data_IF_868279705766
#
_entry.id   IF_868279705766
#
_cell.length_a   1.000
_cell.length_b   1.000
_cell.length_c   1.000
_cell.angle_alpha   90.00
_cell.angle_beta   90.00
_cell.angle_gamma   90.00
#
_symmetry.space_group_name_H-M   'P 1'
#
loop_
_entity.id
_entity.type
_entity.pdbx_description
1 polymer ?
#
# COMPACT_ATOMS: atom_id res chain seq x y z
N UNK A 1 43.78 -17.93 6.93
CA UNK A 1 43.54 -16.19 7.36
C UNK A 1 42.20 -15.63 7.21
N UNK A 2 41.69 -16.00 8.77
CA UNK A 2 40.12 -15.41 8.65
C UNK A 2 40.41 -13.58 8.64
N UNK A 3 39.65 -13.03 7.53
CA UNK A 3 39.50 -11.64 7.65
C UNK A 3 38.57 -11.33 8.53
N UNK A 4 39.46 -11.34 9.89
CA UNK A 4 38.38 -10.28 10.89
C UNK A 4 38.49 -8.81 9.88
N UNK A 5 37.02 -8.97 9.76
CA UNK A 5 36.55 -7.44 9.21
C UNK A 5 36.30 -6.57 10.64
N UNK A 6 36.63 -5.20 10.19
CA UNK A 6 36.62 -4.60 10.40
C UNK A 6 35.11 -4.41 11.90
N UNK A 7 35.12 -4.72 12.95
CA UNK A 7 33.83 -4.73 13.61
C UNK A 7 33.25 -3.44 13.89
N UNK A 8 34.15 -2.65 14.17
CA UNK A 8 33.32 -1.26 14.18
C UNK A 8 33.17 -0.71 13.20
N UNK A 9 33.20 -0.82 11.57
CA UNK A 9 32.61 -0.22 10.12
C UNK A 9 31.65 -1.06 10.80
N UNK A 10 31.09 -2.63 10.89
CA UNK A 10 29.57 -3.09 11.12
C UNK A 10 28.82 -2.53 11.62
N UNK A 11 29.34 -1.98 12.67
CA UNK A 11 28.36 -1.43 13.79
C UNK A 11 27.99 0.15 13.61
N UNK A 12 29.17 0.73 12.94
CA UNK A 12 28.50 2.10 12.24
C UNK A 12 27.46 2.29 11.39
N UNK A 13 28.04 0.90 10.52
CA UNK A 13 26.96 1.17 9.68
C UNK A 13 25.43 0.08 10.04
N UNK A 14 25.15 -0.59 10.81
CA UNK A 14 24.50 -0.91 11.70
C UNK A 14 23.31 -0.01 12.77
N UNK A 15 24.00 1.01 13.60
CA UNK A 15 23.88 2.41 13.60
C UNK A 15 23.03 3.50 12.44
N UNK A 16 23.59 3.06 11.62
CA UNK A 16 23.15 3.69 10.77
C UNK A 16 21.97 3.67 9.40
N UNK A 17 21.86 2.31 9.47
CA UNK A 17 20.57 1.41 9.17
C UNK A 17 19.23 1.93 10.12
N UNK A 18 19.56 2.14 11.41
CA UNK A 18 18.86 2.00 12.61
C UNK A 18 18.32 3.38 12.75
N UNK A 19 19.36 4.49 12.56
CA UNK A 19 19.28 6.14 12.31
C UNK A 19 17.75 6.11 10.90
N UNK A 20 18.34 5.68 9.97
CA UNK A 20 17.85 6.15 9.01
C UNK A 20 16.09 5.27 8.85
N UNK A 21 16.01 4.23 9.22
CA UNK A 21 14.46 3.27 9.82
C UNK A 21 13.83 4.56 11.03
N UNK A 22 14.66 5.05 11.59
CA UNK A 22 14.02 5.67 13.01
C UNK A 22 13.24 7.11 11.97
N UNK A 23 13.98 7.77 11.79
CA UNK A 23 13.78 9.11 10.83
C UNK A 23 12.21 8.78 9.51
N UNK A 24 12.59 7.30 8.70
CA UNK A 24 11.39 7.15 7.51
C UNK A 24 10.32 6.62 8.59
N UNK A 25 10.15 5.96 9.53
CA UNK A 25 9.30 5.76 10.95
C UNK A 25 8.63 6.77 11.07
N UNK A 26 9.42 8.03 11.29
CA UNK A 26 8.69 9.18 12.03
C UNK A 26 7.64 9.56 10.76
N UNK A 27 8.17 9.48 9.46
CA UNK A 27 7.70 9.80 8.13
C UNK A 27 6.32 9.27 8.14
N UNK A 28 6.70 8.11 7.86
CA UNK A 28 5.15 6.80 7.87
C UNK A 28 3.93 6.72 8.37
N UNK A 29 4.69 6.86 9.64
CA UNK A 29 4.00 6.15 10.72
C UNK A 29 2.69 7.04 11.11
N UNK A 30 2.51 8.80 11.40
CA UNK A 30 1.61 9.26 10.73
C UNK A 30 0.80 9.07 9.75
N UNK A 31 0.94 8.93 8.69
CA UNK A 31 0.38 8.17 7.28
C UNK A 31 -0.30 6.31 7.67
N UNK A 32 0.14 6.04 8.00
CA UNK A 32 -0.47 4.95 8.33
C UNK A 32 -1.70 4.47 9.63
N UNK A 33 -1.13 5.99 10.45
CA UNK A 33 -2.63 5.96 11.30
C UNK A 33 -3.57 7.03 11.04
N UNK A 34 -3.93 7.82 9.68
CA UNK A 34 -4.47 8.54 9.66
C UNK A 34 -5.29 7.28 7.81
N UNK A 35 -4.95 6.49 7.70
CA UNK A 35 -5.39 5.05 7.09
C UNK A 35 -6.54 4.06 7.72
N UNK A 36 -5.61 3.93 9.32
CA UNK A 36 -6.18 3.53 10.32
C UNK A 36 -7.12 3.77 10.62
N UNK A 37 -7.37 5.34 10.59
CA UNK A 37 -8.46 5.85 11.28
C UNK A 37 -9.60 5.86 10.24
N UNK A 38 -9.63 6.29 8.70
CA UNK A 38 -10.72 6.18 7.99
C UNK A 38 -11.34 4.91 7.75
N UNK A 39 -9.87 3.95 7.66
CA UNK A 39 -10.19 2.16 6.94
C UNK A 39 -11.13 1.63 8.33
N UNK A 40 -10.67 1.96 9.45
CA UNK A 40 -11.46 1.08 10.90
C UNK A 40 -10.26 0.29 11.04
N UNK A 41 -9.45 0.03 10.75
CA UNK A 41 -8.43 -0.95 10.78
C UNK A 41 -7.55 -0.83 12.07
N UNK A 42 -6.89 -1.63 12.18
CA UNK A 42 -5.69 -1.57 13.24
C UNK A 42 -4.32 -0.86 12.41
N UNK A 43 -3.41 -0.22 13.05
CA UNK A 43 -2.08 0.26 12.00
C UNK A 43 -1.24 -0.95 11.88
N UNK A 44 -1.44 -2.12 11.94
CA UNK A 44 -0.54 -3.23 11.96
C UNK A 44 -0.98 -3.72 10.49
N UNK A 45 -2.24 -3.87 10.43
CA UNK A 45 -3.09 -4.24 9.38
C UNK A 45 -2.91 -3.32 8.35
N UNK A 46 -3.84 -1.90 8.37
CA UNK A 46 -3.17 -0.92 7.53
C UNK A 46 -2.23 -1.34 6.77
N UNK A 47 -0.70 -0.96 7.47
CA UNK A 47 0.58 -1.17 6.63
C UNK A 47 1.00 -2.42 5.47
N UNK A 48 0.06 -3.33 5.49
CA UNK A 48 -0.14 -4.85 4.76
C UNK A 48 -1.10 -5.16 4.00
N UNK A 49 -1.84 -4.59 4.23
CA UNK A 49 -3.14 -5.26 3.27
C UNK A 49 -2.91 -4.42 1.95
N UNK A 50 -3.67 -4.39 1.02
CA UNK A 50 -3.67 -4.00 -0.27
C UNK A 50 -4.41 -2.49 -0.34
N UNK A 51 -4.27 -1.32 -1.52
CA UNK A 51 -5.38 -0.92 -1.22
C UNK A 51 -6.76 -1.36 -1.49
N UNK A 52 -6.67 -2.19 -2.35
CA UNK A 52 -8.32 -2.91 -2.46
C UNK A 52 -9.03 -3.16 -1.52
N UNK A 53 -7.79 -3.82 -0.45
CA UNK A 53 -8.73 -3.90 0.61
C UNK A 53 -8.83 -2.70 1.98
N UNK A 54 -7.77 -2.16 2.01
CA UNK A 54 -8.24 -1.42 2.47
C UNK A 54 -9.86 -0.64 2.36
N UNK A 55 -9.76 -0.50 0.91
CA UNK A 55 -11.10 0.40 0.36
C UNK A 55 -12.14 -0.12 0.70
N UNK A 56 -11.99 -1.93 0.54
CA UNK A 56 -13.35 -3.12 0.81
C UNK A 56 -13.89 -2.86 2.23
N UNK A 57 -12.34 -2.42 3.70
CA UNK A 57 -12.80 -2.82 5.05
C UNK A 57 -13.40 -1.20 4.85
N UNK A 58 -13.09 -0.11 4.18
CA UNK A 58 -13.88 1.31 4.49
C UNK A 58 -15.18 1.47 3.68
N UNK A 59 -15.64 0.36 2.67
CA UNK A 59 -17.05 0.15 2.26
C UNK A 59 -17.89 -0.39 3.17
N UNK A 60 -16.65 -1.66 4.26
CA UNK A 60 -17.67 -2.73 4.70
C UNK A 60 -18.32 -1.41 6.30
N UNK A 61 -17.42 -0.75 6.83
CA UNK A 61 -17.49 0.65 7.67
C UNK A 61 -18.57 1.09 7.16
N UNK A 62 -19.04 1.64 5.93
CA UNK A 62 -19.88 2.49 5.78
C UNK A 62 -21.24 1.84 5.59
N UNK A 63 -21.19 0.85 5.42
CA UNK A 63 -22.33 -0.22 4.82
C UNK A 63 -23.14 -0.21 5.83
N UNK A 64 -22.68 -0.44 6.77
CA UNK A 64 -22.70 -0.71 8.07
C UNK A 64 -23.41 0.78 8.66
N UNK A 65 -22.96 1.71 8.68
CA UNK A 65 -23.24 2.71 9.09
C UNK A 65 -24.36 3.76 8.86
N UNK A 66 -24.82 3.27 7.31
CA UNK A 66 -26.03 3.15 6.43
C UNK A 66 -26.94 2.33 6.85
N UNK A 67 -26.55 1.27 7.52
CA UNK A 67 -27.92 0.67 7.95
C UNK A 67 -27.79 -0.76 6.04
N UNK A 68 -27.07 -0.81 5.91
CA UNK A 68 -26.93 -1.39 4.21
C UNK A 68 -26.45 -2.99 4.07
N UNK A 69 -27.38 -3.88 3.64
CA UNK A 69 -26.94 -5.06 3.31
C UNK A 69 -25.46 -5.56 2.38
N UNK A 70 -24.12 -5.70 2.93
CA UNK A 70 -22.75 -5.72 2.13
C UNK A 70 -22.96 -6.90 1.21
N UNK A 71 -22.58 -6.71 -0.20
CA UNK A 71 -22.27 -8.11 -0.81
C UNK A 71 -21.26 -9.10 -0.28
N UNK A 72 -21.69 -10.32 -0.62
CA UNK A 72 -21.03 -11.38 -0.64
C UNK A 72 -19.83 -11.74 -1.64
N UNK A 73 -18.31 -12.17 -1.11
CA UNK A 73 -17.17 -11.60 -1.76
C UNK A 73 -17.84 -12.70 -3.50
N UNK A 74 -16.94 -12.59 -4.07
CA UNK A 74 -17.54 -13.48 -5.51
C UNK A 74 -16.88 -14.91 -5.57
N UNK A 75 -17.57 -15.56 -5.77
CA UNK A 75 -16.97 -16.70 -5.94
C UNK A 75 -16.10 -17.02 -7.04
N UNK A 76 -15.11 -18.02 -7.19
CA UNK A 76 -14.46 -18.51 -8.02
C UNK A 76 -14.66 -18.42 -9.34
N UNK A 77 -15.82 -18.73 -9.74
CA UNK A 77 -16.09 -18.73 -11.02
C UNK A 77 -16.69 -17.36 -11.55
N UNK A 78 -17.02 -16.67 -10.35
CA UNK A 78 -17.11 -15.19 -10.82
C UNK A 78 -15.60 -14.58 -10.94
N UNK A 79 -14.90 -14.77 -10.23
CA UNK A 79 -13.81 -14.25 -10.38
C UNK A 79 -12.94 -14.46 -11.53
N UNK A 80 -12.98 -16.06 -11.87
CA UNK A 80 -12.80 -16.64 -13.54
C UNK A 80 -13.18 -15.77 -14.52
N UNK A 81 -15.01 -15.58 -14.34
CA UNK A 81 -15.13 -14.92 -15.35
C UNK A 81 -14.68 -13.69 -15.70
N UNK A 82 -14.84 -12.96 -14.47
CA UNK A 82 -13.82 -10.93 -14.88
C UNK A 82 -12.90 -11.08 -15.31
N UNK A 83 -11.84 -12.70 -14.99
CA UNK A 83 -9.88 -11.97 -15.39
C UNK A 83 -10.41 -12.11 -17.11
N UNK A 84 -11.02 -13.04 -17.51
CA UNK A 84 -11.67 -13.86 -18.98
C UNK A 84 -12.20 -12.69 -19.94
N UNK A 85 -12.79 -11.67 -19.13
CA UNK A 85 -13.34 -10.69 -19.62
C UNK A 85 -12.48 -9.57 -20.05
N UNK A 86 -12.61 -9.43 -21.45
CA UNK A 86 -11.50 -7.71 -21.71
C UNK A 86 -11.83 -6.72 -21.17
N UNK A 87 -10.49 -5.90 -21.02
CA UNK A 87 -10.58 -4.80 -20.23
C UNK A 87 -11.08 -3.52 -21.17
N UNK A 88 -11.83 -3.15 -20.45
CA UNK A 88 -12.61 -2.02 -20.82
C UNK A 88 -11.13 -0.96 -21.28
N UNK A 89 -11.31 0.17 -22.10
CA UNK A 89 -11.02 1.11 -22.72
C UNK A 89 -10.11 2.09 -21.80
N UNK A 90 -8.85 2.15 -21.55
CA UNK A 90 -8.73 3.35 -20.70
C UNK A 90 -8.70 5.00 -21.05
N UNK A 91 -8.05 5.48 -20.35
CA UNK A 91 -7.64 6.53 -20.27
C UNK A 91 -7.06 7.44 -21.89
N UNK A 92 -7.14 8.40 -22.08
CA UNK A 92 -6.54 9.04 -23.67
C UNK A 92 -5.47 9.40 -23.44
N UNK A 93 -4.24 8.69 -23.73
CA UNK A 93 -2.98 9.39 -23.84
C UNK A 93 -2.09 9.92 -25.00
N UNK A 94 -2.37 11.41 -24.60
CA UNK A 94 -1.74 12.40 -25.81
C UNK A 94 -0.17 12.05 -26.17
N UNK A 95 0.41 11.62 -27.31
CA UNK A 95 2.09 11.91 -27.24
C UNK A 95 2.25 13.19 -27.78
N UNK A 96 2.80 13.98 -26.57
CA UNK A 96 3.38 15.32 -26.73
C UNK A 96 4.10 15.38 -28.23
N UNK A 97 4.26 16.69 -28.58
CA UNK A 97 5.34 17.08 -29.86
C UNK A 97 6.79 17.14 -28.86
N UNK A 98 7.83 16.86 -29.43
CA UNK A 98 9.07 16.70 -28.70
C UNK A 98 9.80 17.68 -28.77
N UNK A 99 10.43 18.35 -27.54
CA UNK A 99 11.00 19.86 -27.63
C UNK A 99 11.49 20.32 -26.49
N UNK A 100 12.05 21.41 -26.49
CA UNK A 100 12.37 22.03 -25.51
C UNK A 100 11.44 22.80 -25.29
N UNK A 101 10.24 23.39 -24.54
CA UNK A 101 9.78 23.71 -24.48
C UNK A 101 10.19 25.05 -23.04
N UNK A 102 10.54 26.08 -23.44
CA UNK A 102 10.93 27.54 -22.93
C UNK A 102 9.60 27.92 -21.81
#
# INVERSE_FOLDING_TARGET
MERKGDIEKFAEYALKDSELTYQLGEQISPQILELSKITGLIPFDTCRLTYGQLTENYLLREAYSRNMLSRNRPSQKKRSKRDREQAYTGGFVYTPEEGLYV
#
